data_IF_883619627701
#
_entry.id   IF_883619627701
#
_cell.length_a   1.000
_cell.length_b   1.000
_cell.length_c   1.000
_cell.angle_alpha   90.00
_cell.angle_beta   90.00
_cell.angle_gamma   90.00
#
_symmetry.space_group_name_H-M   'P 1'
#
loop_
_entity.id
_entity.type
_entity.pdbx_description
1 polymer ?
#
# COMPACT_ATOMS: atom_id res chain seq x y z
N UNK A 1 7.90 18.52 -3.35
CA UNK A 1 6.43 17.41 -3.21
C UNK A 1 5.28 17.91 -4.54
N UNK A 2 6.13 18.67 -5.75
CA UNK A 2 4.95 19.20 -6.58
C UNK A 2 3.94 17.63 -7.59
N UNK A 3 4.88 16.61 -7.65
CA UNK A 3 4.00 15.46 -7.95
C UNK A 3 2.77 15.02 -7.12
N UNK A 4 3.10 15.50 -5.80
CA UNK A 4 2.06 14.38 -4.51
C UNK A 4 0.69 15.60 -4.82
N UNK A 5 0.79 16.55 -5.12
CA UNK A 5 0.24 17.91 -5.33
C UNK A 5 -0.64 17.90 -6.71
N UNK A 6 -0.11 17.75 -7.67
CA UNK A 6 -0.60 17.18 -8.97
C UNK A 6 -1.32 15.87 -8.99
N UNK A 7 -1.27 15.02 -8.43
CA UNK A 7 -1.87 13.58 -7.79
C UNK A 7 -3.03 13.49 -7.03
N UNK A 8 -4.23 12.52 -7.77
CA UNK A 8 -5.47 11.99 -6.63
C UNK A 8 -5.04 11.18 -6.19
N UNK A 9 -4.00 9.99 -6.49
CA UNK A 9 -4.04 9.04 -5.82
C UNK A 9 -2.33 8.86 -5.68
N UNK A 10 -1.75 8.36 -4.82
CA UNK A 10 -0.26 8.46 -4.70
C UNK A 10 -0.30 7.07 -3.83
N UNK A 11 1.12 6.28 -4.63
CA UNK A 11 1.74 4.61 -4.24
C UNK A 11 2.86 5.07 -3.76
N UNK A 12 3.39 5.25 -2.16
CA UNK A 12 4.36 4.58 -1.87
C UNK A 12 4.90 3.46 -1.90
N UNK A 13 6.12 3.19 -2.58
CA UNK A 13 6.92 2.06 -2.34
C UNK A 13 8.31 1.53 -2.62
N UNK A 14 9.16 2.31 -1.49
CA UNK A 14 10.27 2.65 -1.12
C UNK A 14 11.14 1.86 -0.45
N UNK A 15 12.19 1.93 -0.59
CA UNK A 15 13.34 1.16 0.69
C UNK A 15 13.46 2.45 2.10
N UNK A 16 12.59 3.64 2.26
CA UNK A 16 13.28 4.16 3.36
C UNK A 16 12.49 3.65 4.49
N UNK A 17 13.74 4.16 5.37
CA UNK A 17 13.35 3.58 6.58
C UNK A 17 12.73 5.02 7.44
N UNK A 18 12.83 6.12 6.79
CA UNK A 18 11.97 7.41 6.98
C UNK A 18 10.54 7.65 6.52
N UNK A 19 9.73 8.52 7.31
CA UNK A 19 8.68 8.71 6.49
C UNK A 19 9.27 10.10 5.25
N UNK A 20 8.22 9.85 4.18
CA UNK A 20 8.34 10.59 2.85
C UNK A 20 7.47 11.64 2.99
N UNK A 21 6.27 10.99 2.90
CA UNK A 21 5.32 12.30 3.00
C UNK A 21 4.59 12.17 4.76
N UNK A 22 4.47 13.64 5.15
CA UNK A 22 4.15 14.24 6.22
C UNK A 22 2.84 14.61 6.60
N UNK A 23 1.93 15.20 7.36
CA UNK A 23 0.52 15.72 7.76
C UNK A 23 0.67 17.44 7.16
N UNK A 24 2.03 18.03 7.31
CA UNK A 24 2.31 19.52 7.36
C UNK A 24 2.04 19.54 5.75
N UNK A 25 3.17 18.51 4.92
CA UNK A 25 3.01 19.15 3.76
C UNK A 25 1.88 18.70 2.60
N UNK A 26 1.13 17.94 3.33
CA UNK A 26 -0.25 17.77 2.92
C UNK A 26 -1.35 19.01 2.84
N UNK A 27 -1.35 19.35 4.35
CA UNK A 27 -2.14 20.51 4.68
C UNK A 27 -2.15 22.04 4.32
N UNK A 28 -1.28 21.88 3.64
CA UNK A 28 -1.11 23.56 3.03
C UNK A 28 -1.09 22.78 1.48
N UNK A 29 -1.13 21.53 0.90
CA UNK A 29 -1.86 21.78 -0.62
C UNK A 29 -3.59 22.20 -0.61
N UNK A 30 -3.73 22.50 -2.18
CA UNK A 30 -4.89 22.21 -2.77
C UNK A 30 -5.56 20.85 -2.22
N UNK A 31 -6.84 21.17 -2.42
CA UNK A 31 -7.65 19.75 -2.41
C UNK A 31 -7.35 18.93 -3.62
N UNK A 32 -7.59 17.66 -3.67
CA UNK A 32 -7.51 16.50 -4.83
C UNK A 32 -8.53 17.09 -5.93
N UNK A 33 -8.02 16.37 -6.79
CA UNK A 33 -9.68 16.70 -8.41
C UNK A 33 -11.00 16.54 -7.64
N UNK A 34 -11.98 17.59 -8.34
CA UNK A 34 -13.18 17.09 -8.05
C UNK A 34 -14.06 15.98 -8.42
N UNK A 35 -12.93 15.39 -9.24
CA UNK A 35 -13.12 14.20 -9.65
C UNK A 35 -12.94 12.87 -9.47
N UNK A 36 -12.71 13.05 -7.87
CA UNK A 36 -12.11 12.63 -6.29
C UNK A 36 -12.59 12.78 -5.50
N UNK A 37 -13.74 14.15 -5.68
CA UNK A 37 -14.11 14.54 -4.16
C UNK A 37 -13.58 14.88 -3.71
N UNK A 38 -12.25 15.83 -4.18
CA UNK A 38 -11.52 16.77 -3.34
C UNK A 38 -10.98 15.72 -2.48
N UNK A 39 -10.65 14.64 -2.12
CA UNK A 39 -10.00 13.99 -1.28
C UNK A 39 -8.94 13.50 -2.00
N UNK A 40 -7.31 13.41 -1.41
CA UNK A 40 -6.45 12.47 -2.08
C UNK A 40 -5.65 11.52 -1.45
N UNK A 41 -6.04 10.40 -1.99
CA UNK A 41 -5.66 9.30 -1.69
C UNK A 41 -4.02 8.84 -1.67
N UNK A 42 -3.69 7.72 -0.57
CA UNK A 42 -2.47 7.58 -0.61
C UNK A 42 -2.43 6.27 -0.02
N UNK A 43 -1.71 5.77 -1.01
CA UNK A 43 -1.53 3.69 -0.80
C UNK A 43 -0.06 3.35 -0.33
N UNK A 44 0.41 3.58 0.93
CA UNK A 44 1.51 2.77 1.36
C UNK A 44 1.79 1.37 1.47
N UNK A 45 2.43 0.73 0.11
CA UNK A 45 3.07 -0.51 0.82
C UNK A 45 4.54 -1.01 1.24
N UNK A 46 4.82 0.24 1.63
CA UNK A 46 6.21 -0.11 2.50
C UNK A 46 6.22 -0.08 3.62
N UNK A 47 7.59 -1.15 4.16
CA UNK A 47 7.79 -1.47 5.54
C UNK A 47 8.82 -1.41 5.70
N UNK A 48 9.45 -0.62 6.30
CA UNK A 48 8.98 0.42 7.33
C UNK A 48 8.12 1.23 6.50
N UNK A 49 7.12 1.94 7.19
CA UNK A 49 5.64 3.07 6.44
C UNK A 49 6.53 4.08 6.15
N UNK A 50 6.11 4.63 4.91
CA UNK A 50 7.08 5.65 4.14
C UNK A 50 5.76 7.27 4.09
N UNK A 51 4.38 7.10 4.43
CA UNK A 51 3.34 8.23 4.96
C UNK A 51 2.96 7.90 6.29
N UNK A 52 3.29 9.40 6.90
CA UNK A 52 2.77 9.40 8.13
C UNK A 52 1.07 8.91 8.27
N UNK A 53 0.71 8.18 9.26
CA UNK A 53 -0.35 7.65 10.00
C UNK A 53 -1.53 8.87 10.29
N UNK A 54 -1.03 10.18 10.78
CA UNK A 54 -1.99 11.29 10.80
C UNK A 54 -2.22 11.77 9.89
N UNK A 55 -1.76 11.50 8.72
CA UNK A 55 -2.97 12.05 7.62
C UNK A 55 -3.96 11.73 7.67
N UNK A 56 -4.93 10.92 7.93
CA UNK A 56 -5.74 10.78 7.88
C UNK A 56 -6.79 11.41 9.53
N UNK A 57 -6.18 12.68 9.91
CA UNK A 57 -6.63 13.39 10.40
C UNK A 57 -7.15 14.91 9.53
N UNK A 58 -6.53 14.85 8.17
CA UNK A 58 -6.99 15.44 7.42
C UNK A 58 -8.23 15.49 6.74
N UNK A 59 -9.17 16.08 6.34
CA UNK A 59 -10.76 15.88 6.11
C UNK A 59 -9.81 15.39 4.20
N UNK A 60 -8.89 16.09 3.79
CA UNK A 60 -8.13 16.43 2.55
C UNK A 60 -7.57 15.09 1.94
N UNK A 61 -7.16 14.41 3.03
CA UNK A 61 -6.89 12.84 2.84
C UNK A 61 -7.25 11.55 3.40
N UNK A 62 -7.22 10.39 2.84
CA UNK A 62 -7.41 9.21 3.03
C UNK A 62 -5.87 8.28 3.02
N UNK A 63 -5.16 7.54 3.35
CA UNK A 63 -4.33 6.99 3.67
C UNK A 63 -4.65 5.38 4.15
N UNK A 64 -4.14 4.55 2.90
CA UNK A 64 -4.16 2.79 3.00
C UNK A 64 -3.50 2.09 3.32
N UNK A 65 -2.46 1.38 3.85
CA UNK A 65 -1.48 0.61 4.01
C UNK A 65 -1.68 -0.79 3.46
N UNK A 66 -0.72 -1.87 3.68
CA UNK A 66 -0.58 -2.75 3.47
C UNK A 66 -1.91 -3.75 4.48
N UNK A 67 -1.86 -3.50 5.48
CA UNK A 67 -3.40 -4.39 6.28
C UNK A 67 -4.55 -3.79 5.87
N UNK A 68 -4.65 -2.60 5.08
CA UNK A 68 -6.09 -2.33 4.77
C UNK A 68 -6.18 -3.07 3.41
N UNK A 69 -4.96 -4.20 2.34
CA UNK A 69 -5.65 -4.71 1.25
C UNK A 69 -6.02 -5.88 1.86
N UNK A 70 -6.60 -6.30 3.28
CA UNK A 70 -7.07 -7.81 3.43
C UNK A 70 -8.30 -8.46 2.68
N UNK A 71 -9.41 -7.25 2.54
CA UNK A 71 -10.61 -7.69 1.39
C UNK A 71 -10.00 -7.98 -0.06
N UNK A 72 -9.24 -7.63 -0.50
CA UNK A 72 -8.19 -8.06 -1.56
C UNK A 72 -8.15 -9.48 -1.94
N UNK A 73 -7.08 -9.23 -0.74
CA UNK A 73 -6.96 -10.57 -0.25
C UNK A 73 -7.75 -12.19 -0.03
N UNK A 74 -8.81 -11.64 0.67
CA UNK A 74 -9.54 -12.80 0.80
C UNK A 74 -10.12 -13.28 -0.59
N UNK A 75 -10.66 -12.74 -1.93
CA UNK A 75 -11.35 -12.90 -2.83
C UNK A 75 -10.53 -13.74 -4.13
N UNK A 76 -8.78 -13.80 -3.44
CA UNK A 76 -7.72 -14.66 -4.07
C UNK A 76 -7.60 -15.78 -2.58
N UNK A 77 -8.42 -16.23 -2.10
CA UNK A 77 -8.05 -17.30 -0.98
C UNK A 77 -8.20 -18.54 -2.17
N UNK A 78 -9.20 -19.26 -2.50
CA UNK A 78 -9.04 -20.67 -3.00
C UNK A 78 -7.71 -20.45 -4.29
N UNK A 79 -7.35 -19.36 -5.45
CA UNK A 79 -6.55 -19.08 -6.15
C UNK A 79 -5.01 -19.76 -5.57
N UNK A 80 -4.93 -19.11 -4.51
CA UNK A 80 -3.74 -19.31 -3.81
C UNK A 80 -3.89 -20.58 -3.27
N UNK A 81 -4.36 -21.22 -2.70
CA UNK A 81 -4.44 -22.59 -1.48
C UNK A 81 -4.24 -23.53 -2.90
N UNK A 82 -4.69 -23.55 -4.26
CA UNK A 82 -4.29 -24.05 -5.29
C UNK A 82 -2.64 -24.13 -5.45
N UNK A 83 -2.43 -23.25 -5.59
CA UNK A 83 -1.10 -22.85 -5.88
C UNK A 83 -0.18 -22.88 -4.37
N UNK A 84 -0.36 -22.84 -3.62
CA UNK A 84 0.38 -23.58 -2.50
C UNK A 84 0.71 -25.27 -2.39
N UNK A 85 -0.46 -25.81 -2.90
CA UNK A 85 -0.49 -27.39 -2.46
C UNK A 85 -0.09 -27.43 -3.66
N UNK A 86 0.45 -26.78 -4.94
CA UNK A 86 0.94 -27.37 -6.16
C UNK A 86 2.74 -26.67 -5.67
N UNK A 87 3.06 -25.62 -4.95
CA UNK A 87 4.62 -25.12 -4.43
C UNK A 87 4.67 -26.71 -3.24
N UNK A 88 3.63 -27.19 -2.39
CA UNK A 88 4.44 -27.90 -1.51
C UNK A 88 4.52 -29.44 -1.72
N UNK A 89 4.07 -29.74 -3.21
CA UNK A 89 4.54 -30.89 -4.00
C UNK A 89 6.36 -30.66 -4.50
N UNK A 90 6.47 -29.19 -5.08
CA UNK A 90 8.10 -29.12 -5.36
C UNK A 90 8.63 -28.87 -4.05
N UNK A 91 8.19 -28.42 -3.42
CA UNK A 91 9.87 -28.56 -1.97
C UNK A 91 9.58 -29.74 -1.37
N UNK A 92 8.51 -31.13 -1.38
CA UNK A 92 9.06 -31.97 -0.69
C UNK A 92 9.96 -32.76 -1.39
N UNK A 93 9.97 -33.12 -2.93
CA UNK A 93 11.12 -33.38 -3.99
C UNK A 93 12.10 -32.58 -3.87
N UNK A 94 12.50 -31.37 -3.61
CA UNK A 94 13.68 -30.87 -3.55
C UNK A 94 14.37 -31.45 -2.44
N UNK A 95 13.44 -31.18 -1.14
CA UNK A 95 13.73 -31.60 0.59
C UNK A 95 14.45 -32.65 0.50
N UNK A 96 14.31 -33.76 -0.85
CA UNK A 96 14.16 -35.38 -0.71
C UNK A 96 15.80 -35.18 -1.60
N UNK A 97 15.89 -34.45 -2.75
CA UNK A 97 16.68 -34.50 -3.53
C UNK A 97 17.95 -34.21 -2.77
N UNK A 98 17.60 -32.79 -1.54
CA UNK A 98 19.11 -31.91 -0.97
C UNK A 98 19.21 -33.20 0.11
N UNK A 99 18.71 -34.23 0.63
CA UNK A 99 19.36 -35.62 1.76
C UNK A 99 20.40 -36.37 0.75
#
# INVERSE_FOLDING_TARGET
MKCVEESDLIFAASGSEELLVHKEDIESMPAASDKVGGVRRFVDISVPRNIAPNLNELEGAIVYNVDDLKEVVAANKEERARAAAEAEVLLAEEQLAFE
#
